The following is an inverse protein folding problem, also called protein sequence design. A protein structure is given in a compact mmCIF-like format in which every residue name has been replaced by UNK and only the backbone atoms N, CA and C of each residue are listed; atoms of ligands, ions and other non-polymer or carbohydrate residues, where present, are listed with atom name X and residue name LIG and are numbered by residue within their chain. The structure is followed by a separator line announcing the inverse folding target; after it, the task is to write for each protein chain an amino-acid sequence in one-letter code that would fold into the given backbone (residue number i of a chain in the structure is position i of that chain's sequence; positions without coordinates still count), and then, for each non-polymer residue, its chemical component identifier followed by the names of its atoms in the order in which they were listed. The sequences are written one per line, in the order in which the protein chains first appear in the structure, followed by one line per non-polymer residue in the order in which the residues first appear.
data_IF_971034808823
#
_entry.id   IF_971034808823
#
_cell.length_a   1.000
_cell.length_b   1.000
_cell.length_c   1.000
_cell.angle_alpha   90.00
_cell.angle_beta   90.00
_cell.angle_gamma   90.00
#
_symmetry.space_group_name_H-M   'P 1'
#
loop_
_entity.id
_entity.type
_entity.pdbx_description
1 polymer ?
#
# COMPACT_ATOMS: atom_id res chain seq x y z
N UNK A 1 37.94 7.89 11.42
CA UNK A 1 36.44 8.41 12.03
C UNK A 1 35.71 9.02 10.95
N UNK A 2 34.31 9.04 10.75
CA UNK A 2 33.87 9.65 9.84
C UNK A 2 33.46 11.41 10.45
N UNK A 3 33.47 12.13 9.60
CA UNK A 3 33.86 13.73 10.24
C UNK A 3 32.66 14.28 10.48
N UNK A 4 32.29 14.32 11.88
CA UNK A 4 31.82 14.90 12.64
C UNK A 4 30.65 16.03 11.44
N UNK A 5 29.59 15.72 11.49
CA UNK A 5 28.71 16.67 10.52
C UNK A 5 28.13 17.75 11.36
N UNK A 6 28.73 19.07 11.49
CA UNK A 6 27.88 20.17 12.25
C UNK A 6 26.57 20.55 11.86
N UNK A 7 25.61 20.27 12.57
CA UNK A 7 24.15 19.87 12.45
C UNK A 7 23.25 21.27 12.88
N UNK A 8 23.01 22.08 11.69
CA UNK A 8 22.29 23.09 12.03
C UNK A 8 20.88 23.33 12.49
N UNK A 9 20.63 23.37 13.73
CA UNK A 9 18.95 23.58 14.05
C UNK A 9 18.45 24.62 13.24
N UNK A 10 16.74 23.89 12.64
CA UNK A 10 16.76 24.99 11.86
C UNK A 10 14.83 24.97 12.41
N UNK A 11 14.25 23.98 12.88
CA UNK A 11 12.67 24.32 13.53
C UNK A 11 13.03 23.15 14.83
N UNK A 12 12.18 23.96 15.80
CA UNK A 12 11.70 22.66 16.67
C UNK A 12 9.89 22.91 16.27
N UNK A 13 9.12 22.17 16.12
CA UNK A 13 7.49 21.70 16.12
C UNK A 13 6.63 21.13 16.48
N UNK A 14 5.20 20.95 16.87
CA UNK A 14 4.88 20.37 17.45
C UNK A 14 4.17 19.75 16.23
N UNK A 15 3.83 20.84 15.03
CA UNK A 15 3.13 20.46 13.83
C UNK A 15 3.87 19.56 12.93
N UNK A 16 4.57 18.78 13.56
CA UNK A 16 5.95 18.20 12.42
C UNK A 16 5.56 18.46 10.67
N UNK A 17 3.90 17.69 10.30
CA UNK A 17 3.86 17.47 9.30
C UNK A 17 3.45 19.03 7.90
N UNK A 18 3.47 20.08 8.76
CA UNK A 18 3.15 21.60 7.78
C UNK A 18 5.04 22.13 7.98
N UNK A 19 5.97 21.58 8.73
CA UNK A 19 7.26 21.93 8.86
C UNK A 19 8.07 20.90 7.47
N UNK A 20 7.97 19.45 7.52
CA UNK A 20 7.98 18.50 6.69
C UNK A 20 7.19 18.97 5.50
N UNK A 21 6.40 19.02 4.98
CA UNK A 21 5.37 19.44 4.19
C UNK A 21 6.58 21.12 3.69
N UNK A 22 6.95 21.85 4.03
CA UNK A 22 7.89 22.94 3.63
C UNK A 22 8.91 22.56 2.93
N UNK A 23 9.68 21.55 3.49
CA UNK A 23 10.75 21.23 3.03
C UNK A 23 10.69 20.86 1.67
N UNK A 24 12.18 20.69 0.89
CA UNK A 24 11.88 20.18 -0.90
C UNK A 24 12.05 18.51 -0.31
N UNK A 25 11.41 18.28 -1.49
CA UNK A 25 11.20 16.42 -1.53
C UNK A 25 12.80 15.66 -1.09
N UNK A 26 12.35 15.13 -0.06
CA UNK A 26 13.53 14.26 0.46
C UNK A 26 13.21 12.25 0.77
N UNK A 27 14.09 12.16 0.30
CA UNK A 27 14.57 10.34 1.05
C UNK A 27 14.92 10.27 2.03
N UNK A 28 14.48 9.08 2.99
CA UNK A 28 14.68 8.50 4.41
C UNK A 28 15.89 7.60 4.20
N UNK A 29 17.30 7.82 4.16
CA UNK A 29 18.35 6.86 4.08
C UNK A 29 18.33 6.43 5.27
N UNK A 30 18.07 6.86 6.54
CA UNK A 30 18.36 6.22 7.09
C UNK A 30 17.38 6.45 9.00
N UNK A 31 16.64 5.39 9.22
CA UNK A 31 15.50 5.44 10.37
C UNK A 31 15.60 4.83 11.73
N UNK A 32 16.67 4.84 12.70
CA UNK A 32 16.68 4.51 13.99
C UNK A 32 15.47 4.74 15.52
N UNK A 33 15.19 4.05 16.07
CA UNK A 33 14.86 4.63 17.21
C UNK A 33 15.87 4.16 18.56
N UNK A 34 16.06 5.31 18.71
CA UNK A 34 17.15 5.31 20.29
C UNK A 34 16.53 5.85 21.62
N UNK A 35 16.54 5.83 22.92
CA UNK A 35 16.26 5.97 24.21
C UNK A 35 16.66 7.59 24.46
N UNK A 36 16.22 8.40 24.25
CA UNK A 36 16.95 9.47 24.46
C UNK A 36 16.53 10.57 25.66
N UNK A 37 16.88 11.59 26.22
CA UNK A 37 17.13 11.96 27.35
C UNK A 37 16.08 13.83 27.29
N UNK A 38 17.04 14.35 26.21
CA UNK A 38 16.86 15.52 25.75
C UNK A 38 15.68 15.98 25.23
N UNK A 39 14.47 15.04 25.46
CA UNK A 39 13.06 16.20 25.50
C UNK A 39 12.94 17.14 26.93
N UNK A 40 12.25 18.06 26.80
CA UNK A 40 11.98 18.53 28.01
C UNK A 40 11.17 17.60 28.94
N UNK A 41 10.61 15.87 29.12
CA UNK A 41 10.64 15.91 30.01
C UNK A 41 11.06 14.73 30.98
N UNK A 42 10.95 14.93 32.48
CA UNK A 42 11.76 13.90 33.22
C UNK A 42 11.85 12.35 33.17
N UNK A 43 11.29 12.00 31.94
CA UNK A 43 11.57 10.31 32.00
C UNK A 43 12.91 10.10 30.28
N UNK A 44 13.20 9.59 30.45
CA UNK A 44 13.65 8.90 29.05
C UNK A 44 12.68 8.16 28.75
N UNK A 45 12.79 8.69 26.95
CA UNK A 45 11.53 8.07 26.31
C UNK A 45 12.23 7.76 24.98
N UNK A 46 11.84 6.88 23.58
CA UNK A 46 12.13 6.96 22.48
C UNK A 46 11.48 7.89 21.69
N UNK A 47 12.73 8.29 20.88
CA UNK A 47 12.76 9.54 20.12
C UNK A 47 13.63 8.04 18.49
N UNK A 48 12.93 8.62 17.17
CA UNK A 48 13.21 8.27 16.26
C UNK A 48 13.90 9.46 15.25
N UNK A 49 15.22 8.56 14.97
CA UNK A 49 16.32 9.71 14.56
C UNK A 49 16.20 8.74 13.42
N UNK A 50 15.63 10.22 12.26
CA UNK A 50 16.22 10.04 10.99
C UNK A 50 17.27 10.59 10.07
N UNK A 51 17.69 10.41 9.09
CA UNK A 51 18.59 11.25 8.08
C UNK A 51 17.86 11.17 6.97
N UNK A 52 18.08 12.30 6.25
CA UNK A 52 17.08 12.42 5.09
C UNK A 52 18.55 12.85 4.27
N UNK A 53 18.01 12.64 2.77
CA UNK A 53 18.96 13.23 1.58
C UNK A 53 18.09 14.10 0.47
N UNK A 54 18.34 14.91 -0.33
CA UNK A 54 17.71 16.14 -0.96
C UNK A 54 17.53 14.29 -1.96
N UNK A 55 15.89 14.32 -2.56
CA UNK A 55 15.21 13.65 -3.48
C UNK A 55 14.56 14.91 -4.40
N UNK A 56 15.08 15.84 -4.99
CA UNK A 56 14.88 16.93 -5.32
C UNK A 56 15.19 17.01 -6.90
N UNK A 57 13.79 16.72 -7.81
CA UNK A 57 14.63 16.29 -9.69
C UNK A 57 15.53 17.56 -9.56
N UNK A 58 14.71 18.87 -9.52
CA UNK A 58 15.10 20.03 -9.87
C UNK A 58 16.95 20.09 -9.20
N UNK A 59 17.10 19.56 -8.33
CA UNK A 59 18.58 19.64 -7.28
C UNK A 59 19.10 18.56 -8.60
N UNK A 60 18.50 17.36 -8.84
CA UNK A 60 19.11 16.43 -9.51
C UNK A 60 19.85 16.84 -11.15
N UNK A 61 18.53 17.31 -11.58
CA UNK A 61 19.00 18.23 -13.32
C UNK A 61 19.81 19.61 -13.10
N UNK A 62 20.08 20.28 -12.28
CA UNK A 62 20.93 21.34 -12.41
C UNK A 62 22.59 21.04 -12.25
N UNK A 63 22.77 19.86 -11.36
CA UNK A 63 24.81 19.18 -11.42
C UNK A 63 24.29 17.89 -11.71
N UNK A 64 25.51 17.00 -11.99
CA UNK A 64 25.63 16.38 -12.64
C UNK A 64 26.42 15.74 -11.13
N UNK A 65 26.48 15.84 -10.14
CA UNK A 65 26.95 16.05 -8.89
C UNK A 65 25.69 15.91 -7.31
N UNK A 66 25.90 14.85 -7.06
CA UNK A 66 24.87 14.55 -5.75
C UNK A 66 24.47 15.52 -5.13
N UNK A 67 23.82 16.49 -4.34
CA UNK A 67 23.64 17.02 -4.22
C UNK A 67 23.52 17.44 -1.86
N UNK A 68 24.26 18.42 -1.95
CA UNK A 68 25.12 18.18 -0.65
C UNK A 68 23.93 18.41 0.41
N UNK A 69 22.83 18.90 0.05
CA UNK A 69 21.82 19.07 1.05
C UNK A 69 21.75 17.27 1.75
N UNK A 70 21.72 17.53 3.30
CA UNK A 70 21.31 16.65 4.21
C UNK A 70 20.50 16.96 5.43
N UNK A 71 19.53 16.49 5.79
CA UNK A 71 18.56 16.48 6.79
C UNK A 71 18.84 15.42 7.92
N UNK A 72 18.41 16.00 9.02
CA UNK A 72 18.47 15.20 10.15
C UNK A 72 16.75 15.63 10.92
N UNK A 73 16.33 14.54 11.12
CA UNK A 73 14.75 14.52 12.17
C UNK A 73 14.70 13.63 13.24
N UNK A 74 14.60 14.10 14.45
CA UNK A 74 14.63 14.03 15.42
C UNK A 74 12.68 13.90 15.90
N UNK A 75 12.40 12.61 16.03
CA UNK A 75 10.82 12.74 16.30
C UNK A 75 10.68 12.35 17.75
N UNK A 76 10.04 13.52 19.11
CA UNK A 76 9.53 12.02 20.14
C UNK A 76 8.61 11.53 19.66
N UNK A 77 8.36 10.34 20.43
CA UNK A 77 8.01 8.92 19.84
C UNK A 77 6.58 9.24 21.56
N UNK A 78 6.35 10.06 22.49
CA UNK A 78 5.22 11.06 23.40
C UNK A 78 5.06 11.56 23.19
N UNK A 79 5.35 13.08 22.58
CA UNK A 79 4.72 14.41 22.44
C UNK A 79 4.90 14.46 21.07
N UNK A 80 5.13 13.74 20.36
CA UNK A 80 5.60 14.25 18.26
C UNK A 80 6.14 15.23 18.49
N UNK A 81 6.79 15.96 19.22
CA UNK A 81 7.59 17.55 18.43
C UNK A 81 9.11 16.61 17.68
N UNK A 82 9.13 17.54 16.58
CA UNK A 82 10.18 17.00 15.85
C UNK A 82 10.75 18.60 16.01
N UNK A 83 12.23 17.74 16.12
CA UNK A 83 13.40 18.88 15.74
C UNK A 83 14.63 18.48 14.27
N UNK A 84 14.23 19.30 13.75
CA UNK A 84 14.49 19.28 12.14
C UNK A 84 16.10 20.17 12.33
N UNK A 85 17.18 19.52 11.98
CA UNK A 85 18.33 19.92 11.43
C UNK A 85 18.94 19.77 10.21
N UNK A 86 19.83 20.62 9.36
CA UNK A 86 20.31 21.13 7.93
C UNK A 86 21.92 20.98 8.03
N UNK A 87 22.10 20.22 6.82
CA UNK A 87 23.49 20.72 6.70
C UNK A 87 23.81 20.86 5.12
N UNK A 88 24.72 21.21 4.90
CA UNK A 88 24.59 21.90 3.26
C UNK A 88 23.76 22.64 2.62
N UNK A 89 24.14 23.12 1.50
CA UNK A 89 22.62 23.44 0.43
C UNK A 89 22.24 22.69 -0.61
N UNK A 90 21.15 23.01 -0.51
CA UNK A 90 20.12 22.67 -2.47
C UNK A 90 21.48 22.89 -3.49
N UNK A 91 21.86 22.09 -3.96
CA UNK A 91 22.24 22.43 -5.35
C UNK A 91 21.07 24.08 -6.38
N UNK A 92 20.37 24.03 -5.77
CA UNK A 92 19.13 24.50 -6.18
C UNK A 92 18.56 25.36 -5.31
N UNK A 93 17.76 26.61 -5.53
CA UNK A 93 16.49 27.24 -4.89
C UNK A 93 15.18 26.67 -5.35
N UNK A 94 15.23 26.45 -7.00
CA UNK A 94 13.89 25.97 -7.37
C UNK A 94 13.50 24.81 -6.85
N UNK A 95 11.99 25.37 -6.48
CA UNK A 95 11.38 24.08 -5.50
C UNK A 95 10.52 22.99 -6.60
N UNK A 96 11.02 21.54 -6.24
CA UNK A 96 10.61 20.79 -6.86
C UNK A 96 9.11 20.47 -6.72
N UNK A 97 8.40 20.16 -7.95
CA UNK A 97 6.93 19.41 -7.84
C UNK A 97 6.92 18.72 -6.44
N UNK A 98 6.65 18.75 -5.49
CA UNK A 98 5.77 18.05 -4.46
C UNK A 98 5.15 16.93 -4.83
N UNK A 99 5.83 15.41 -4.52
CA UNK A 99 4.88 14.42 -4.52
C UNK A 99 3.35 14.47 -3.76
N UNK A 100 2.71 14.60 -4.78
CA UNK A 100 1.21 14.40 -3.76
C UNK A 100 0.93 13.57 -3.05
N UNK A 101 1.27 13.81 -1.55
CA UNK A 101 0.47 12.56 -0.62
C UNK A 101 -0.90 12.35 -0.05
N UNK A 102 -1.46 11.64 -0.14
CA UNK A 102 -2.53 11.73 0.55
C UNK A 102 -2.51 11.84 2.17
N UNK A 103 -3.72 13.01 2.40
CA UNK A 103 -3.72 13.30 3.70
C UNK A 103 -4.34 12.78 4.37
N UNK A 104 -4.20 12.46 5.64
CA UNK A 104 -4.84 11.75 6.89
C UNK A 104 -6.59 11.37 6.48
N UNK A 105 -7.34 12.54 6.09
CA UNK A 105 -9.07 12.81 5.78
C UNK A 105 -8.55 11.89 5.04
N UNK A 106 -8.11 11.68 3.75
CA UNK A 106 -8.20 11.28 2.17
C UNK A 106 -8.41 9.88 2.69
N UNK A 107 -6.97 9.52 3.41
CA UNK A 107 -6.78 7.95 3.58
C UNK A 107 -7.93 7.56 4.38
N UNK A 108 -8.74 8.19 5.40
CA UNK A 108 -9.91 7.70 5.92
C UNK A 108 -11.03 7.67 4.68
N UNK A 109 -11.03 8.51 4.02
CA UNK A 109 -12.03 8.54 3.14
C UNK A 109 -12.05 7.23 1.70
N UNK A 110 -10.34 6.61 1.65
CA UNK A 110 -10.64 6.11 0.70
C UNK A 110 -10.98 4.19 1.56
N UNK A 111 -10.50 4.54 2.98
CA UNK A 111 -10.40 3.16 3.66
C UNK A 111 -12.07 2.64 3.66
N UNK A 112 -12.96 3.83 4.37
CA UNK A 112 -14.43 3.73 3.78
C UNK A 112 -14.84 3.10 2.60
N UNK A 113 -14.17 3.54 1.44
CA UNK A 113 -14.86 3.45 -0.25
C UNK A 113 -13.90 2.09 -0.58
N UNK A 114 -13.04 1.78 -0.05
CA UNK A 114 -12.32 0.11 0.25
C UNK A 114 -13.39 -1.07 0.64
N UNK A 115 -13.76 -0.31 1.38
CA UNK A 115 -14.86 -1.14 2.54
C UNK A 115 -16.24 -1.71 2.09
N UNK A 116 -16.50 -0.67 1.35
CA UNK A 116 -17.60 -0.91 -0.17
C UNK A 116 -17.21 -1.06 -1.23
N UNK A 117 -15.79 -2.02 -1.12
CA UNK A 117 -15.59 -2.56 -2.13
C UNK A 117 -15.40 -1.99 -3.98
N UNK A 118 -15.20 -0.56 -3.87
CA UNK A 118 -15.30 0.32 -4.93
C UNK A 118 -13.65 0.30 -5.72
N UNK A 119 -13.48 0.43 -6.83
CA UNK A 119 -12.56 0.11 -7.48
C UNK A 119 -11.28 1.48 -7.10
N UNK A 120 -10.14 1.49 -6.95
CA UNK A 120 -9.56 2.64 -6.69
C UNK A 120 -9.42 3.60 -7.97
N UNK A 121 -9.86 3.83 -9.40
CA UNK A 121 -10.39 4.60 -10.14
C UNK A 121 -11.09 5.32 -9.38
N UNK A 122 -12.50 4.89 -9.31
CA UNK A 122 -13.57 4.82 -8.64
C UNK A 122 -13.78 5.75 -7.20
N UNK A 123 -12.50 5.46 -6.60
CA UNK A 123 -12.10 6.06 -5.11
C UNK A 123 -11.76 7.28 -5.69
N UNK A 124 -10.46 7.83 -6.67
CA UNK A 124 -10.07 8.63 -7.09
C UNK A 124 -10.88 9.52 -7.75
N UNK A 125 -11.54 9.45 -8.58
CA UNK A 125 -12.75 10.01 -8.81
C UNK A 125 -13.99 10.82 -7.53
N UNK A 126 -13.88 9.64 -6.69
CA UNK A 126 -14.82 10.21 -5.43
C UNK A 126 -13.99 11.28 -4.34
N UNK A 127 -12.87 11.05 -4.55
CA UNK A 127 -11.46 12.10 -3.82
C UNK A 127 -11.85 13.69 -4.47
N UNK A 128 -12.13 13.69 -5.76
CA UNK A 128 -11.92 14.83 -6.44
C UNK A 128 -13.38 15.45 -6.22
N UNK A 129 -14.70 14.50 -6.05
CA UNK A 129 -15.58 15.49 -5.73
C UNK A 129 -15.71 15.30 -4.09
N UNK A 130 -15.74 14.85 -3.69
CA UNK A 130 -15.77 14.98 -1.67
C UNK A 130 -14.87 16.15 -1.35
N UNK A 131 -13.78 16.31 -1.78
CA UNK A 131 -12.79 17.33 -0.91
C UNK A 131 -12.73 18.44 -2.34
N UNK A 132 -13.47 18.53 -3.99
CA UNK A 132 -13.56 19.33 -4.28
C UNK A 132 -11.87 20.15 -5.01
N UNK A 133 -11.13 19.00 -5.09
CA UNK A 133 -9.42 18.90 -5.40
C UNK A 133 -9.66 18.06 -6.95
N UNK A 134 -8.98 19.26 -7.69
CA UNK A 134 -9.04 19.07 -8.96
C UNK A 134 -7.98 17.47 -9.47
N UNK A 135 -8.60 16.72 -10.44
CA UNK A 135 -7.67 15.36 -10.24
C UNK A 135 -6.09 15.42 -10.64
N UNK A 136 -5.60 16.83 -10.81
CA UNK A 136 -3.82 17.03 -10.92
C UNK A 136 -3.46 17.53 -10.04
N UNK A 137 -4.50 17.75 -8.87
CA UNK A 137 -3.77 17.92 -7.49
C UNK A 137 -4.03 16.77 -6.21
N UNK A 138 -4.43 15.81 -6.91
CA UNK A 138 -4.84 14.69 -6.70
C UNK A 138 -3.31 13.65 -6.30
N UNK A 139 -3.23 12.75 -5.52
CA UNK A 139 -2.13 11.63 -5.62
C UNK A 139 -2.69 10.88 -6.90
N UNK A 140 -1.37 10.46 -7.32
CA UNK A 140 -1.62 9.44 -9.29
C UNK A 140 -2.34 8.33 -8.61
N UNK A 141 -2.83 7.82 -9.61
CA UNK A 141 -3.82 6.71 -9.30
C UNK A 141 -3.06 5.53 -8.86
N UNK A 142 -1.45 5.15 -9.22
CA UNK A 142 -0.70 4.17 -8.48
C UNK A 142 -0.28 4.54 -7.31
N UNK A 143 -0.30 5.22 -6.69
CA UNK A 143 -0.66 6.00 -5.09
C UNK A 143 -1.68 5.66 -4.54
N UNK A 144 -2.90 5.63 -4.96
CA UNK A 144 -4.51 5.38 -4.66
C UNK A 144 -4.29 4.06 -4.55
N UNK A 145 -4.11 3.03 -5.56
CA UNK A 145 -4.09 1.67 -6.03
C UNK A 145 -3.26 0.75 -4.86
N UNK A 146 -1.62 1.17 -4.37
CA UNK A 146 -0.82 1.11 -3.39
C UNK A 146 -1.75 0.99 -2.19
N UNK A 147 -2.21 1.93 -2.00
CA UNK A 147 -3.09 2.16 -0.39
C UNK A 147 -3.64 1.45 -0.24
N UNK A 148 -4.93 1.46 -1.26
CA UNK A 148 -6.24 0.87 -0.93
C UNK A 148 -5.92 -0.58 -1.20
N UNK A 149 -4.54 -1.32 -2.32
CA UNK A 149 -4.86 -3.02 -2.24
C UNK A 149 -4.32 -3.16 -0.60
N UNK A 150 -3.17 -2.31 -0.28
CA UNK A 150 -2.77 -2.73 1.39
C UNK A 150 -3.45 -2.93 1.96
N UNK A 151 -4.16 -1.26 1.95
CA UNK A 151 -5.07 -2.12 3.02
C UNK A 151 -6.70 -3.08 2.91
N UNK A 152 -6.52 -3.46 1.85
CA UNK A 152 -7.82 -4.26 1.35
C UNK A 152 -7.44 -6.23 1.87
N UNK A 153 -5.81 -5.80 1.51
CA UNK A 153 -5.29 -6.97 1.76
C UNK A 153 -4.86 -7.21 3.40
N UNK A 154 -4.56 -6.59 3.86
CA UNK A 154 -4.37 -6.11 5.34
C UNK A 154 -5.38 -6.30 6.77
N UNK A 155 -6.86 -5.32 6.15
CA UNK A 155 -7.78 -5.33 6.97
C UNK A 155 -8.91 -6.42 6.31
N UNK A 156 -9.11 -6.34 5.10
CA UNK A 156 -10.60 -6.89 4.55
C UNK A 156 -10.91 -8.34 3.97
N UNK A 157 -9.20 -9.16 4.53
CA UNK A 157 -9.64 -10.32 4.59
C UNK A 157 -9.30 -10.94 2.63
N UNK A 158 -8.78 -9.61 1.93
CA UNK A 158 -9.18 -9.73 0.74
C UNK A 158 -7.48 -10.18 0.10
N UNK A 159 -7.35 -11.19 0.36
CA UNK A 159 -6.51 -12.35 0.02
C UNK A 159 -7.00 -13.00 -1.18
N UNK A 160 -6.24 -13.04 -2.23
CA UNK A 160 -6.19 -13.54 -3.46
C UNK A 160 -6.07 -15.35 -3.11
N UNK A 161 -6.58 -15.97 -2.33
CA UNK A 161 -6.58 -17.03 -1.75
C UNK A 161 -6.98 -17.78 -3.50
N UNK A 162 -6.67 -17.64 -4.44
CA UNK A 162 -6.76 -18.26 -5.64
C UNK A 162 -6.18 -19.60 -5.83
N UNK A 163 -5.18 -19.25 -5.35
CA UNK A 163 -3.72 -21.26 -5.32
C UNK A 163 -4.56 -21.93 -3.78
N UNK A 164 -4.82 -21.54 -2.97
CA UNK A 164 -5.93 -22.41 -1.91
C UNK A 164 -6.83 -23.29 -2.45
N UNK A 165 -7.79 -22.05 -2.88
CA UNK A 165 -9.28 -22.69 -3.75
C UNK A 165 -8.62 -23.23 -5.36
N UNK A 166 -7.92 -23.10 -5.76
CA UNK A 166 -7.20 -24.29 -6.67
C UNK A 166 -6.99 -25.87 -6.41
N UNK A 167 -6.59 -25.58 -5.35
CA UNK A 167 -5.48 -27.10 -4.44
C UNK A 167 -7.19 -27.34 -3.98
N UNK A 168 -8.43 -26.38 -3.32
CA UNK A 168 -9.30 -27.32 -3.37
C UNK A 168 -10.24 -28.10 -3.64
N UNK A 169 -10.41 -27.27 -5.01
CA UNK A 169 -11.07 -27.64 -6.36
C UNK A 169 -10.39 -28.94 -6.59
N UNK A 170 -9.18 -29.07 -6.98
CA UNK A 170 -8.40 -30.42 -7.87
C UNK A 170 -8.14 -31.28 -7.13
N UNK A 171 -8.16 -31.24 -5.69
CA UNK A 171 -8.59 -32.31 -4.54
C UNK A 171 -9.99 -32.77 -4.52
N UNK A 172 -11.09 -31.97 -5.37
CA UNK A 172 -12.02 -32.62 -5.52
C UNK A 172 -12.65 -33.05 -6.99
N UNK A 173 -11.56 -32.92 -7.71
CA UNK A 173 -11.93 -33.53 -8.98
C UNK A 173 -12.66 -34.95 -8.97
N UNK A 174 -13.53 -34.68 -9.59
CA UNK A 174 -14.20 -35.86 -10.44
C UNK A 174 -13.13 -37.09 -10.48
N UNK A 175 -12.87 -38.37 -9.93
CA UNK A 175 -12.87 -39.43 -9.99
C UNK A 175 -13.47 -40.93 -10.05
N UNK A 176 -14.96 -40.64 -10.48
CA UNK A 176 -15.92 -41.90 -10.17
C UNK A 176 -15.97 -42.33 -8.66
N UNK A 177 -15.21 -42.42 -7.91
CA UNK A 177 -14.94 -43.61 -7.21
C UNK A 177 -15.72 -42.81 -5.82
N UNK A 178 -16.30 -41.52 -6.10
CA UNK A 178 -17.01 -40.53 -4.76
C UNK A 178 -18.56 -41.27 -4.06
N UNK A 179 -18.20 -41.27 -2.99
CA UNK A 179 -19.74 -41.73 -2.63
C UNK A 179 -21.22 -40.83 -2.97
N UNK A 180 -22.54 -41.56 -2.87
CA UNK A 180 -23.36 -41.06 -3.47
C UNK A 180 -24.01 -39.20 -2.81
N UNK A 181 -23.29 -39.18 -1.96
CA UNK A 181 -23.84 -37.58 -1.44
C UNK A 181 -22.24 -36.68 -1.05
N UNK A 182 -21.52 -37.06 -1.75
CA UNK A 182 -19.99 -36.68 -1.43
C UNK A 182 -20.02 -35.83 -2.75
N UNK A 183 -19.46 -34.32 -2.32
CA UNK A 183 -19.64 -33.40 -3.76
C UNK A 183 -18.28 -33.62 -4.01
N UNK A 184 -18.23 -33.45 -5.57
CA UNK A 184 -16.86 -33.29 -5.67
C UNK A 184 -17.23 -32.09 -7.37
N UNK A 185 -16.19 -32.07 -7.52
CA UNK A 185 -15.72 -30.33 -8.85
C UNK A 185 -15.84 -31.07 -9.78
N UNK A 186 -16.23 -30.26 -11.22
CA UNK A 186 -15.86 -30.35 -12.62
C UNK A 186 -15.87 -29.11 -13.75
N UNK A 187 -15.02 -29.61 -14.21
CA UNK A 187 -14.64 -27.69 -14.87
C UNK A 187 -15.54 -28.09 -16.25
N UNK A 188 -15.60 -26.59 -17.11
CA UNK A 188 -15.57 -26.55 -18.48
C UNK A 188 -14.64 -27.32 -19.23
N UNK A 189 -13.23 -26.53 -18.94
CA UNK A 189 -12.23 -27.15 -19.31
C UNK A 189 -11.43 -27.86 -18.47
N UNK A 190 -10.18 -29.16 -19.12
CA UNK A 190 -9.18 -30.02 -18.03
C UNK A 190 -8.58 -29.84 -19.01
N UNK A 191 -7.14 -29.52 -17.87
CA UNK A 191 -5.47 -29.99 -18.47
C UNK A 191 -5.64 -31.27 -18.98
N UNK A 192 -4.01 -31.61 -19.62
CA UNK A 192 -3.54 -32.82 -19.57
C UNK A 192 -3.39 -34.01 -18.85
N UNK A 193 -3.80 -33.48 -17.04
CA UNK A 193 -4.19 -34.41 -16.24
C UNK A 193 -5.71 -34.71 -15.89
N UNK A 194 -6.61 -34.26 -17.14
CA UNK A 194 -8.10 -34.26 -16.72
C UNK A 194 -8.78 -33.67 -15.32
N UNK A 195 -7.72 -32.29 -15.14
CA UNK A 195 -8.02 -31.74 -13.63
C UNK A 195 -8.77 -30.31 -13.99
N UNK A 196 -9.86 -29.93 -13.51
CA UNK A 196 -10.87 -28.37 -14.03
C UNK A 196 -9.72 -27.30 -14.52
N UNK A 197 -9.45 -26.76 -15.52
CA UNK A 197 -8.78 -25.43 -15.95
C UNK A 197 -9.25 -24.78 -14.58
N UNK A 198 -8.76 -23.88 -14.24
CA UNK A 198 -8.96 -22.90 -13.00
C UNK A 198 -8.72 -21.63 -13.76
N UNK A 199 -9.34 -20.85 -14.20
CA UNK A 199 -9.27 -19.47 -14.76
C UNK A 199 -8.68 -18.18 -13.87
N UNK A 200 -8.26 -17.31 -14.23
CA UNK A 200 -8.44 -15.92 -13.44
C UNK A 200 -9.51 -14.80 -13.27
N UNK A 201 -10.39 -15.37 -14.05
CA UNK A 201 -11.89 -14.31 -14.01
C UNK A 201 -11.96 -13.30 -15.32
N UNK A 202 -10.91 -13.18 -15.92
CA UNK A 202 -11.04 -13.00 -16.91
C UNK A 202 -11.70 -13.47 -18.40
N UNK A 203 -12.14 -12.54 -18.96
CA UNK A 203 -13.16 -12.96 -20.61
C UNK A 203 -11.75 -13.92 -21.07
N UNK A 204 -10.44 -13.93 -21.56
CA UNK A 204 -9.95 -14.74 -22.01
C UNK A 204 -9.63 -16.40 -21.19
N UNK A 205 -9.67 -16.15 -19.76
CA UNK A 205 -9.75 -17.14 -18.92
C UNK A 205 -10.25 -16.66 -17.72
N UNK A 206 -11.60 -17.34 -18.33
CA UNK A 206 -12.97 -17.36 -16.97
C UNK A 206 -12.87 -18.52 -16.27
N UNK A 207 -13.08 -18.04 -14.81
CA UNK A 207 -13.32 -18.99 -13.46
C UNK A 207 -14.30 -19.55 -13.69
N UNK A 208 -15.17 -20.74 -14.45
CA UNK A 208 -16.09 -21.51 -14.37
C UNK A 208 -15.72 -22.96 -13.32
N UNK A 209 -16.68 -23.32 -13.28
CA UNK A 209 -16.22 -24.74 -11.76
C UNK A 209 -17.60 -25.04 -11.79
N UNK A 210 -18.43 -25.86 -11.66
CA UNK A 210 -20.21 -26.84 -11.17
C UNK A 210 -19.03 -27.88 -9.95
N UNK A 211 -20.24 -27.47 -9.20
CA UNK A 211 -20.01 -28.50 -7.92
C UNK A 211 -21.48 -29.45 -7.95
N UNK A 212 -21.12 -30.90 -7.87
CA UNK A 212 -22.34 -31.72 -7.40
C UNK A 212 -21.96 -32.66 -6.76
N UNK A 213 -23.22 -33.59 -6.44
CA UNK A 213 -23.03 -34.56 -5.87
C UNK A 213 -23.48 -35.62 -7.07
N UNK A 214 -23.15 -37.27 -6.95
CA UNK A 214 -23.75 -38.06 -7.48
C UNK A 214 -25.59 -38.24 -7.51
N UNK A 215 -26.09 -37.68 -6.18
CA UNK A 215 -27.43 -37.87 -5.72
C UNK A 215 -27.91 -36.97 -6.69
N UNK A 216 -27.86 -35.56 -6.90
CA UNK A 216 -27.85 -35.03 -7.53
C UNK A 216 -27.95 -34.58 -9.51
N UNK A 217 -27.29 -35.47 -9.30
CA UNK A 217 -27.11 -36.16 -10.85
C UNK A 217 -28.14 -37.18 -11.39
N UNK A 218 -27.94 -37.55 -10.64
CA UNK A 218 -29.08 -39.23 -10.68
C UNK A 218 -30.77 -38.38 -10.57
N UNK A 219 -30.75 -37.42 -9.59
CA UNK A 219 -32.51 -36.64 -9.68
C UNK A 219 -32.54 -36.28 -10.94
N UNK A 220 -31.89 -35.51 -11.87
CA UNK A 220 -31.62 -34.84 -12.87
C UNK A 220 -32.04 -35.56 -14.36
N UNK A 221 -31.82 -37.30 -13.84
CA UNK A 221 -32.13 -38.51 -14.82
C UNK A 221 -33.61 -38.85 -14.67
N UNK A 222 -34.10 -38.32 -13.46
CA UNK A 222 -35.49 -38.71 -13.33
C UNK A 222 -36.63 -37.63 -14.93
N UNK A 223 -37.14 -38.58 -14.69
CA UNK A 223 -38.21 -37.94 -15.64
C UNK A 223 -39.18 -36.43 -14.76
N UNK A 224 -39.38 -35.14 -15.21
CA UNK A 224 -40.00 -33.93 -14.96
C UNK A 224 -41.36 -34.66 -14.33
N UNK A 225 -41.74 -34.53 -12.99
CA UNK A 225 -43.14 -34.73 -12.94
C UNK A 225 -44.14 -33.82 -13.29
#
# INVERSE_FOLDING_TARGET
MPPRIDWRETAEAAEADVQLAALKSYVINKSDTMVYTVCGSAEPHNMRYRLVECGSDTCYEASDMKCAWRGKLLTCLQTHLISIYEFGEHTTDAAAPKRIKLTETQKAFCREMSENHLRPMRIRHALSRKFTTPLDALPSLKAVQNFVTHYARTYLENHDRVDELRKWIHARNYTGTEEITQPFTFGWELDGVGKPVVGNGSGERPFIIGISTKALILRMLLPPD
#
